data_IF_145702153610
#
_entry.id   IF_145702153610
#
_cell.length_a   1.000
_cell.length_b   1.000
_cell.length_c   1.000
_cell.angle_alpha   90.00
_cell.angle_beta   90.00
_cell.angle_gamma   90.00
#
_symmetry.space_group_name_H-M   'P 1'
#
loop_
_entity.id
_entity.type
_entity.pdbx_description
1 polymer ?
#
# COMPACT_ATOMS: atom_id res chain seq x y z
N UNK A 1 -3.28 16.74 -13.70
CA UNK A 1 -2.69 18.41 -13.42
C UNK A 1 -1.29 17.69 -13.25
N UNK A 2 -0.33 18.51 -13.68
CA UNK A 2 0.89 18.99 -13.50
C UNK A 2 1.72 18.57 -12.36
N UNK A 3 2.95 17.94 -12.49
CA UNK A 3 3.57 18.55 -11.02
C UNK A 3 4.26 19.82 -11.08
N UNK A 4 4.42 20.25 -12.01
CA UNK A 4 4.87 21.78 -12.00
C UNK A 4 3.71 22.90 -11.45
N UNK A 5 2.39 22.41 -11.47
CA UNK A 5 1.65 22.99 -10.96
C UNK A 5 1.66 23.07 -9.36
N UNK A 6 2.46 22.03 -8.21
CA UNK A 6 2.72 21.78 -7.16
C UNK A 6 4.02 21.57 -6.55
N UNK A 7 4.57 21.88 -7.75
CA UNK A 7 6.53 21.62 -7.01
C UNK A 7 7.03 22.56 -6.25
N UNK A 8 6.12 24.04 -6.12
CA UNK A 8 6.94 24.59 -5.34
C UNK A 8 5.88 24.34 -3.61
N UNK A 9 5.06 23.43 -3.71
CA UNK A 9 4.21 23.05 -2.94
C UNK A 9 5.34 22.03 -2.23
N UNK A 10 5.62 20.74 -3.19
CA UNK A 10 6.50 19.88 -2.03
C UNK A 10 8.19 20.26 -1.74
N UNK A 11 8.80 21.53 -2.88
CA UNK A 11 9.78 21.66 -2.10
C UNK A 11 9.86 22.56 -0.71
N UNK A 12 8.74 23.25 -0.73
CA UNK A 12 8.71 24.12 0.88
C UNK A 12 8.70 22.86 1.88
N UNK A 13 7.93 21.97 2.10
CA UNK A 13 8.07 21.07 3.09
C UNK A 13 9.02 19.83 2.73
N UNK A 14 9.70 19.08 1.62
CA UNK A 14 10.46 18.06 1.40
C UNK A 14 12.09 19.12 1.56
N UNK A 15 12.78 18.33 2.28
CA UNK A 15 14.49 19.12 2.30
C UNK A 15 14.81 19.26 0.79
N UNK A 16 15.65 20.06 0.62
CA UNK A 16 16.28 19.94 -0.85
C UNK A 16 17.31 18.49 -0.97
N UNK A 17 17.81 18.00 -0.42
CA UNK A 17 18.20 16.57 -0.69
C UNK A 17 17.20 15.42 -1.12
N UNK A 18 16.10 15.70 -1.28
CA UNK A 18 15.02 14.65 -1.67
C UNK A 18 14.09 15.20 -2.36
N UNK A 19 14.09 15.92 -3.38
CA UNK A 19 13.28 16.53 -4.31
C UNK A 19 13.19 15.66 -5.31
N UNK A 20 14.63 14.72 -5.61
CA UNK A 20 14.52 14.13 -6.66
C UNK A 20 13.13 12.79 -6.62
N UNK A 21 12.61 12.40 -5.14
CA UNK A 21 12.05 11.66 -4.91
C UNK A 21 10.65 12.30 -5.20
N UNK A 22 9.90 13.76 -5.46
CA UNK A 22 8.85 14.47 -5.20
C UNK A 22 7.96 14.18 -6.14
N UNK A 23 8.89 13.87 -7.66
CA UNK A 23 7.88 12.51 -8.40
C UNK A 23 7.44 12.15 -7.91
N UNK A 24 8.09 10.61 -7.73
CA UNK A 24 7.34 9.47 -7.09
C UNK A 24 6.34 9.87 -6.06
N UNK A 25 6.75 10.50 -4.77
CA UNK A 25 5.47 10.97 -4.05
C UNK A 25 4.54 11.43 -4.71
N UNK A 26 3.92 12.08 -5.43
CA UNK A 26 3.26 13.09 -6.54
C UNK A 26 2.34 11.70 -7.24
N UNK A 27 3.24 10.52 -7.87
CA UNK A 27 2.59 10.20 -8.46
C UNK A 27 1.90 9.02 -7.61
N UNK A 28 2.24 8.68 -6.41
CA UNK A 28 2.00 7.96 -5.75
C UNK A 28 0.16 8.42 -5.06
N UNK A 29 0.54 9.84 -4.81
CA UNK A 29 -0.01 10.65 -4.65
C UNK A 29 -1.40 10.85 -5.18
N UNK A 30 -1.28 10.92 -6.72
CA UNK A 30 -2.32 10.71 -7.29
C UNK A 30 -3.18 9.51 -7.77
N UNK A 31 -2.45 8.19 -7.38
CA UNK A 31 -2.74 7.00 -7.77
C UNK A 31 -3.84 7.01 -6.49
N UNK A 32 -3.18 7.00 -5.06
CA UNK A 32 -4.09 7.24 -4.21
C UNK A 32 -5.91 8.29 -4.49
N UNK A 33 -5.64 9.18 -4.75
CA UNK A 33 -6.60 10.19 -5.20
C UNK A 33 -7.60 9.10 -5.98
N UNK A 34 -6.99 8.45 -7.24
CA UNK A 34 -7.37 8.18 -8.40
C UNK A 34 -8.42 6.62 -7.53
N UNK A 35 -7.81 6.50 -6.45
CA UNK A 35 -8.48 5.33 -5.94
C UNK A 35 -8.28 4.03 -6.52
N UNK A 36 -6.93 4.09 -7.33
CA UNK A 36 -6.46 2.63 -7.85
C UNK A 36 -5.40 1.91 -6.42
N UNK A 37 -4.71 2.74 -5.71
CA UNK A 37 -4.99 2.08 -4.41
C UNK A 37 -5.30 2.71 -3.26
N UNK A 38 -5.59 1.82 -1.93
CA UNK A 38 -6.01 2.25 -1.04
C UNK A 38 -5.30 3.07 -0.02
N UNK A 39 -4.03 3.03 0.23
CA UNK A 39 -2.57 3.57 1.19
C UNK A 39 -1.11 3.35 0.18
N UNK A 40 -0.31 4.11 1.05
CA UNK A 40 1.21 3.94 0.00
C UNK A 40 1.98 4.28 1.85
N UNK A 41 2.72 3.44 1.36
CA UNK A 41 3.53 3.69 2.31
C UNK A 41 4.80 4.28 2.24
N UNK A 42 4.97 5.22 2.86
CA UNK A 42 6.22 6.45 2.63
C UNK A 42 6.98 6.17 3.92
N UNK A 43 8.68 5.51 2.78
CA UNK A 43 9.68 5.34 3.20
C UNK A 43 10.79 5.80 2.79
N UNK A 44 10.55 6.80 2.03
CA UNK A 44 11.45 7.41 0.72
C UNK A 44 12.35 8.18 1.26
N UNK A 45 12.33 8.92 2.30
CA UNK A 45 13.44 9.63 3.03
C UNK A 45 12.82 9.79 4.84
N UNK A 46 13.32 10.25 5.94
CA UNK A 46 12.83 10.60 7.17
C UNK A 46 11.93 12.38 6.75
N UNK A 47 10.94 11.98 7.54
CA UNK A 47 9.98 12.77 7.13
C UNK A 47 8.86 13.05 8.59
N UNK A 48 8.77 13.86 8.70
CA UNK A 48 7.68 13.62 10.15
C UNK A 48 6.29 14.09 9.79
N UNK A 49 6.07 13.29 10.51
CA UNK A 49 3.96 13.38 10.15
C UNK A 49 3.17 14.88 10.28
N UNK A 50 3.69 15.69 11.21
CA UNK A 50 3.59 16.94 11.32
C UNK A 50 4.05 17.55 9.39
N UNK A 51 4.91 17.63 8.99
CA UNK A 51 5.43 17.81 7.75
C UNK A 51 4.83 16.99 6.36
N UNK A 52 4.21 16.04 6.78
CA UNK A 52 3.84 15.56 6.05
C UNK A 52 2.35 15.64 5.88
N UNK A 53 1.35 16.14 6.91
CA UNK A 53 0.10 16.74 7.27
C UNK A 53 0.16 18.16 6.86
N UNK A 54 1.37 18.93 6.88
CA UNK A 54 1.54 20.25 6.04
C UNK A 54 1.28 20.23 4.52
N UNK A 55 2.21 19.13 3.78
CA UNK A 55 2.35 18.96 2.90
C UNK A 55 1.20 18.43 2.35
N UNK A 56 0.13 17.47 2.62
CA UNK A 56 -1.03 17.24 2.35
C UNK A 56 -2.06 17.72 2.10
N UNK A 57 -2.20 18.71 3.44
CA UNK A 57 -3.18 20.05 3.88
C UNK A 57 -3.05 20.92 2.47
N UNK A 58 -1.61 21.55 2.14
CA UNK A 58 -1.46 22.12 1.09
C UNK A 58 -2.07 21.52 -0.16
N UNK A 59 -1.71 20.39 -0.69
CA UNK A 59 -2.09 19.69 -1.90
C UNK A 59 -3.61 18.95 -2.11
N UNK A 60 -3.99 19.53 -0.63
CA UNK A 60 -5.73 19.14 -0.39
C UNK A 60 -6.71 20.28 -1.78
N UNK A 61 -6.02 21.49 -1.93
CA UNK A 61 -6.44 22.42 -2.95
C UNK A 61 -5.72 22.00 -4.71
N UNK A 62 -5.13 21.20 -4.67
CA UNK A 62 -5.36 20.70 -6.08
C UNK A 62 -5.37 19.18 -6.18
N UNK A 63 -5.33 18.17 -5.17
CA UNK A 63 -5.72 16.71 -5.23
C UNK A 63 -6.84 16.67 -4.27
N UNK A 64 -8.38 16.76 -4.73
CA UNK A 64 -9.13 16.49 -4.17
C UNK A 64 -10.00 15.53 -3.16
N UNK A 65 -8.57 14.73 -2.51
CA UNK A 65 -8.89 13.82 -1.64
C UNK A 65 -8.41 13.99 -0.28
N UNK A 66 -9.04 13.57 0.65
CA UNK A 66 -8.91 13.36 1.94
C UNK A 66 -8.31 12.44 2.68
N UNK A 67 -6.83 12.63 2.87
CA UNK A 67 -6.09 11.52 3.63
C UNK A 67 -5.84 10.99 4.83
N UNK A 68 -5.65 10.02 5.15
CA UNK A 68 -5.54 9.33 6.74
C UNK A 68 -3.57 9.50 6.89
N UNK A 69 -2.62 9.92 7.71
CA UNK A 69 -1.89 9.71 8.41
C UNK A 69 -1.96 8.84 9.44
N UNK A 70 -1.35 7.31 9.18
CA UNK A 70 -0.65 6.45 9.90
C UNK A 70 0.74 6.32 10.35
N UNK A 71 0.94 6.41 11.77
CA UNK A 71 2.29 6.24 12.20
C UNK A 71 2.50 4.83 11.93
N UNK A 72 3.71 4.20 10.75
CA UNK A 72 3.64 2.58 11.10
C UNK A 72 4.67 2.28 11.55
N UNK A 73 6.36 3.08 11.75
CA UNK A 73 7.44 2.98 12.43
C UNK A 73 8.06 4.32 12.80
N UNK A 74 9.17 4.16 13.40
CA UNK A 74 9.91 5.70 13.87
C UNK A 74 10.16 6.08 12.34
N UNK A 75 10.20 5.73 11.42
CA UNK A 75 10.73 6.51 10.12
C UNK A 75 9.52 6.40 8.62
N UNK A 76 8.85 5.46 9.12
CA UNK A 76 7.82 5.09 8.30
C UNK A 76 6.43 5.63 8.35
N UNK A 77 5.19 5.77 7.46
CA UNK A 77 4.11 6.31 7.71
C UNK A 77 3.75 6.01 6.23
N UNK A 78 2.21 5.29 6.43
CA UNK A 78 1.18 4.97 5.74
C UNK A 78 0.16 6.35 5.82
N UNK A 79 0.16 6.43 4.09
CA UNK A 79 -0.43 7.65 3.69
C UNK A 79 -1.95 6.94 3.26
N UNK A 80 -3.24 7.28 3.51
CA UNK A 80 -4.41 6.16 3.03
C UNK A 80 -5.51 7.08 2.54
N UNK A 81 -5.72 6.76 1.34
CA UNK A 81 -7.30 7.73 1.20
C UNK A 81 -8.38 7.42 1.81
N UNK A 82 -9.28 8.23 2.44
CA UNK A 82 -10.33 7.97 3.33
C UNK A 82 -11.31 6.86 2.30
N UNK A 83 -11.33 7.51 1.13
CA UNK A 83 -12.61 7.00 0.66
C UNK A 83 -11.98 5.54 -0.08
N UNK A 84 -11.37 5.02 0.74
CA UNK A 84 -10.96 3.42 0.66
C UNK A 84 -11.08 2.58 1.58
N UNK A 85 -11.25 3.33 2.96
CA UNK A 85 -11.01 2.81 4.18
C UNK A 85 -12.68 1.76 4.20
N UNK A 86 -13.42 2.15 3.72
CA UNK A 86 -14.98 1.63 3.78
C UNK A 86 -14.56 0.13 3.24
N UNK A 87 -13.78 0.07 1.97
CA UNK A 87 -13.38 -0.78 1.29
C UNK A 87 -12.57 -2.17 2.18
N UNK A 88 -11.09 -1.60 2.85
CA UNK A 88 -10.25 -2.38 3.55
C UNK A 88 -11.26 -3.19 4.54
N UNK A 89 -12.29 -2.08 4.99
CA UNK A 89 -13.41 -2.51 5.99
C UNK A 89 -14.17 -3.86 5.71
N UNK A 90 -14.55 -3.31 4.56
CA UNK A 90 -15.84 -4.41 3.75
C UNK A 90 -15.14 -5.92 3.99
N UNK A 91 -15.88 -6.95 4.83
CA UNK A 91 -15.14 -8.24 4.85
C UNK A 91 -15.15 -9.33 3.11
N UNK A 92 -16.39 -8.23 2.48
CA UNK A 92 -16.12 -9.10 0.84
C UNK A 92 -14.83 -8.78 0.08
N UNK A 93 -13.84 -7.71 0.70
CA UNK A 93 -12.70 -7.69 0.08
C UNK A 93 -11.58 -8.52 0.17
N UNK A 94 -11.90 -9.33 -1.04
CA UNK A 94 -11.15 -10.82 -1.51
C UNK A 94 -9.50 -10.51 -1.67
N UNK A 95 -8.73 -11.26 -0.25
CA UNK A 95 -7.39 -11.64 -0.13
C UNK A 95 -7.10 -12.62 -0.26
N UNK A 96 -5.81 -13.06 -0.53
CA UNK A 96 -5.43 -14.75 -0.57
C UNK A 96 -4.10 -14.53 0.77
N UNK A 97 -4.70 -14.98 1.70
CA UNK A 97 -3.46 -15.06 2.73
C UNK A 97 -2.82 -16.32 2.51
N UNK A 98 -1.40 -16.24 2.45
CA UNK A 98 -0.26 -17.14 2.31
C UNK A 98 0.45 -17.68 3.71
N UNK A 99 -0.25 -18.31 4.24
CA UNK A 99 0.70 -18.92 5.77
C UNK A 99 2.20 -19.72 5.30
N UNK A 100 3.08 -18.61 4.83
CA UNK A 100 4.54 -19.06 4.90
C UNK A 100 5.36 -20.15 6.15
N UNK A 101 4.36 -20.56 6.85
CA UNK A 101 5.14 -21.81 7.75
C UNK A 101 4.54 -22.99 7.18
N UNK A 102 3.75 -22.89 6.77
CA UNK A 102 3.11 -24.45 6.24
C UNK A 102 2.41 -23.87 4.94
N UNK A 103 2.87 -23.01 4.16
CA UNK A 103 3.17 -22.64 2.40
C UNK A 103 1.46 -23.24 2.02
N UNK A 104 0.95 -22.89 2.60
CA UNK A 104 -0.98 -23.00 2.17
C UNK A 104 -1.72 -21.62 1.98
N UNK A 105 -2.51 -21.74 1.07
CA UNK A 105 -3.27 -20.84 1.18
C UNK A 105 -4.76 -20.64 2.27
N UNK A 106 -5.29 -19.47 2.16
CA UNK A 106 -6.79 -19.10 3.30
C UNK A 106 -6.84 -17.90 2.57
N UNK A 107 -8.18 -17.97 2.54
CA UNK A 107 -9.12 -16.75 2.57
C UNK A 107 -10.00 -16.21 3.67
N UNK A 108 -9.27 -16.89 5.25
CA UNK A 108 -9.80 -16.14 6.17
C UNK A 108 -8.13 -16.46 6.79
N UNK A 109 -8.63 -15.41 7.91
CA UNK A 109 -7.85 -15.55 9.10
C UNK A 109 -7.74 -14.61 10.33
N UNK A 110 -8.02 -14.72 11.40
CA UNK A 110 -8.45 -14.01 12.49
C UNK A 110 -7.80 -12.30 12.54
N UNK A 111 -6.87 -12.18 12.12
CA UNK A 111 -5.79 -11.33 11.97
C UNK A 111 -6.33 -10.29 11.32
N UNK A 112 -7.08 -10.79 10.23
CA UNK A 112 -7.60 -9.54 9.20
C UNK A 112 -8.95 -9.11 9.88
N UNK A 113 -9.49 -10.02 11.12
CA UNK A 113 -10.43 -9.31 11.73
C UNK A 113 -9.99 -7.74 12.47
N UNK A 114 -9.22 -8.40 13.07
CA UNK A 114 -7.98 -7.41 14.04
C UNK A 114 -8.32 -6.09 13.23
N UNK A 115 -7.49 -6.47 11.98
CA UNK A 115 -7.08 -4.97 11.20
C UNK A 115 -8.41 -4.18 10.51
N UNK A 116 -9.89 -5.02 10.19
CA UNK A 116 -10.58 -4.64 9.93
C UNK A 116 -11.31 -3.75 10.90
N UNK A 117 -11.45 -4.55 12.21
CA UNK A 117 -12.17 -3.98 13.46
C UNK A 117 -11.07 -2.63 13.66
N UNK A 118 -9.53 -2.46 13.62
CA UNK A 118 -9.00 -1.36 14.03
C UNK A 118 -8.90 -0.16 12.79
N UNK A 119 -9.45 -0.57 11.37
CA UNK A 119 -9.45 0.54 10.54
C UNK A 119 -11.27 0.62 10.84
N UNK A 120 -12.29 0.41 11.10
CA UNK A 120 -13.77 0.86 11.44
C UNK A 120 -13.60 2.22 12.51
N UNK A 121 -12.58 1.54 13.47
CA UNK A 121 -13.08 2.57 14.83
C UNK A 121 -11.91 3.68 14.28
N UNK A 122 -11.10 3.33 13.04
CA UNK A 122 -10.62 4.98 12.26
C UNK A 122 -11.36 5.32 11.81
N UNK A 123 -12.60 4.43 10.74
CA UNK A 123 -13.63 5.08 10.06
C UNK A 123 -14.83 6.30 10.98
N UNK A 124 -15.19 5.65 12.20
CA UNK A 124 -15.73 6.04 13.01
C UNK A 124 -15.35 7.56 13.74
N UNK A 125 -13.89 7.79 13.95
CA UNK A 125 -13.56 9.01 14.49
C UNK A 125 -13.41 9.23 13.82
N UNK A 126 -13.14 9.48 12.50
CA UNK A 126 -12.56 10.68 10.83
C UNK A 126 -13.77 11.15 11.09
N UNK A 127 -15.13 10.59 11.39
CA UNK A 127 -16.65 11.25 11.31
C UNK A 127 -17.43 11.51 12.40
N UNK A 128 -16.28 11.54 13.56
CA UNK A 128 -16.81 12.14 14.63
C UNK A 128 -16.21 13.57 15.03
N UNK A 129 -14.27 13.38 14.78
CA UNK A 129 -12.84 14.14 15.24
C UNK A 129 -13.10 14.53 13.89
N UNK A 130 -12.93 16.03 13.77
CA UNK A 130 -12.12 16.25 12.44
C UNK A 130 -10.46 16.19 12.33
N UNK A 131 -9.87 15.47 13.00
CA UNK A 131 -8.67 14.66 13.71
C UNK A 131 -8.11 13.58 12.59
N UNK A 132 -6.95 13.57 11.95
CA UNK A 132 -6.64 13.05 11.08
C UNK A 132 -5.65 12.07 11.19
N UNK A 133 -5.43 11.96 12.53
CA UNK A 133 -4.16 11.36 12.75
C UNK A 133 -3.43 10.58 13.49
N UNK A 134 -3.32 8.91 13.78
CA UNK A 134 -3.45 8.14 15.11
C UNK A 134 -1.53 8.37 15.18
N UNK A 135 -1.25 9.31 15.83
CA UNK A 135 0.37 9.02 15.86
C UNK A 135 0.06 8.99 17.36
N UNK A 136 -0.83 8.91 18.47
CA UNK A 136 -0.30 8.52 19.80
C UNK A 136 -1.69 7.53 19.82
N UNK A 137 -2.23 6.89 19.10
CA UNK A 137 -2.66 5.73 19.17
C UNK A 137 -2.24 4.51 19.79
N UNK A 138 -2.82 4.26 20.96
CA UNK A 138 -1.84 3.49 21.67
C UNK A 138 -2.68 2.19 21.06
N UNK A 139 -3.47 1.76 20.84
CA UNK A 139 -4.60 0.69 19.58
C UNK A 139 -3.50 0.35 18.17
N UNK A 140 -3.80 1.39 17.75
CA UNK A 140 -2.72 1.08 16.63
C UNK A 140 -1.27 0.78 16.63
N UNK A 141 -0.62 0.89 18.04
CA UNK A 141 0.68 0.95 18.09
C UNK A 141 0.67 -0.46 18.56
N UNK A 142 -0.13 -0.98 19.16
CA UNK A 142 -0.29 -2.57 20.29
C UNK A 142 -0.69 -3.59 18.91
N UNK A 143 -1.24 -3.08 18.04
CA UNK A 143 -2.32 -3.53 16.91
C UNK A 143 -0.58 -4.02 15.82
N UNK A 144 0.01 -3.06 15.54
CA UNK A 144 1.38 -3.36 15.08
C UNK A 144 2.69 -4.15 15.42
N UNK A 145 2.48 -4.10 16.35
CA UNK A 145 3.47 -4.67 17.72
C UNK A 145 2.92 -6.34 18.01
N UNK A 146 1.80 -6.27 17.66
CA UNK A 146 1.43 -7.68 18.03
C UNK A 146 1.12 -8.65 16.68
N UNK A 147 1.24 -7.95 15.56
CA UNK A 147 0.57 -8.47 14.18
C UNK A 147 2.15 -8.84 13.80
N UNK A 148 2.20 -9.35 12.46
CA UNK A 148 3.10 -9.52 11.13
C UNK A 148 3.06 -8.71 10.26
N UNK A 149 4.35 -7.81 10.73
CA UNK A 149 4.35 -5.99 9.88
C UNK A 149 3.91 -7.02 8.43
N UNK A 150 4.18 -7.75 7.81
CA UNK A 150 4.17 -8.02 6.13
C UNK A 150 2.47 -7.72 6.27
N UNK A 151 1.60 -9.03 6.88
CA UNK A 151 0.72 -8.80 6.82
C UNK A 151 -0.38 -7.32 6.67
N UNK A 152 0.04 -6.56 7.86
CA UNK A 152 -0.88 -5.25 8.15
C UNK A 152 -0.49 -4.69 6.57
N UNK A 153 0.71 -4.20 6.70
CA UNK A 153 1.14 -4.01 5.38
C UNK A 153 0.58 -4.01 4.00
N UNK A 154 0.44 -5.21 3.58
CA UNK A 154 0.07 -6.08 2.62
C UNK A 154 -1.61 -5.85 2.62
N UNK A 155 -2.02 -6.03 3.65
CA UNK A 155 -3.46 -5.56 4.11
C UNK A 155 -3.83 -3.99 3.82
N UNK A 156 -3.19 -3.52 4.27
CA UNK A 156 -3.29 -1.64 3.97
C UNK A 156 -3.23 -1.15 2.65
N UNK A 157 -2.05 -1.74 2.05
CA UNK A 157 -1.84 -1.30 0.75
C UNK A 157 -2.60 -1.86 -0.35
N UNK A 158 -3.51 -2.75 0.24
CA UNK A 158 -4.34 -3.43 -0.75
C UNK A 158 -3.69 -4.44 -1.44
N UNK A 159 -2.71 -5.29 -1.53
CA UNK A 159 -2.22 -6.32 -1.56
C UNK A 159 -3.09 -7.88 -1.96
N UNK A 160 -2.98 -7.67 -3.21
CA UNK A 160 -4.08 -8.86 -3.38
C UNK A 160 -3.57 -10.15 -2.57
N UNK A 161 -2.46 -10.33 -2.50
CA UNK A 161 -1.42 -11.47 -1.62
C UNK A 161 -1.48 -11.08 -0.25
N UNK A 162 -1.54 -11.46 0.64
CA UNK A 162 -1.25 -11.18 2.45
C UNK A 162 -0.09 -12.29 3.05
N UNK A 163 0.48 -12.34 3.18
CA UNK A 163 1.90 -13.27 3.82
C UNK A 163 1.53 -13.49 5.83
N UNK A 164 1.57 -14.48 5.82
CA UNK A 164 1.34 -14.73 7.42
C UNK A 164 2.62 -15.43 7.89
N UNK A 165 3.82 -15.51 8.68
CA UNK A 165 4.33 -16.26 9.47
C UNK A 165 4.53 -16.21 11.25
N UNK A 166 4.86 -17.23 11.81
CA UNK A 166 5.34 -17.22 12.96
C UNK A 166 7.11 -16.56 12.52
N UNK A 167 6.81 -15.69 14.07
CA UNK A 167 8.70 -15.40 13.82
C UNK A 167 10.13 -16.76 14.41
N UNK A 168 9.36 -17.92 14.64
CA UNK A 168 10.12 -18.62 15.76
C UNK A 168 10.57 -19.88 14.13
N UNK A 169 9.89 -20.21 12.83
CA UNK A 169 10.15 -20.44 12.14
C UNK A 169 11.31 -20.03 10.89
N UNK A 170 12.38 -20.80 10.30
CA UNK A 170 12.91 -20.60 9.48
C UNK A 170 12.19 -20.77 7.96
N UNK A 171 11.94 -19.68 7.49
CA UNK A 171 11.39 -19.41 6.09
C UNK A 171 12.00 -20.12 4.74
N UNK A 172 11.92 -22.03 4.48
CA UNK A 172 12.36 -22.12 3.23
C UNK A 172 11.95 -21.10 1.88
N UNK A 173 12.20 -20.70 1.49
CA UNK A 173 11.08 -20.73 0.09
C UNK A 173 12.69 -20.01 -1.04
N UNK A 174 12.70 -20.93 -1.77
CA UNK A 174 14.17 -21.35 -2.91
C UNK A 174 13.25 -20.04 -4.16
N UNK A 175 12.09 -20.10 -4.36
CA UNK A 175 11.26 -19.82 -5.67
C UNK A 175 10.97 -18.48 -5.60
N UNK A 176 10.79 -17.40 -5.74
CA UNK A 176 9.59 -16.13 -5.78
C UNK A 176 9.51 -16.05 -7.16
N UNK A 177 7.94 -15.78 -7.10
CA UNK A 177 7.61 -15.00 -8.62
C UNK A 177 7.16 -13.49 -8.41
N UNK A 178 7.75 -12.60 -8.56
CA UNK A 178 7.70 -11.26 -8.65
C UNK A 178 6.33 -10.67 -9.41
N UNK A 179 5.72 -9.88 -8.95
CA UNK A 179 4.89 -8.61 -9.52
C UNK A 179 4.98 -7.48 -9.26
N UNK A 180 5.45 -6.62 -10.61
CA UNK A 180 5.24 -5.58 -10.09
C UNK A 180 4.75 -4.52 -11.42
N UNK A 181 3.55 -3.62 -10.90
CA UNK A 181 2.81 -2.71 -11.77
C UNK A 181 3.38 -1.56 -11.81
N UNK A 182 3.91 -1.39 -13.17
CA UNK A 182 4.59 0.22 -13.19
C UNK A 182 3.04 1.15 -13.81
N UNK A 183 3.32 1.78 -13.42
CA UNK A 183 2.18 3.35 -14.23
C UNK A 183 3.44 4.56 -14.62
N UNK A 184 2.53 5.03 -15.72
CA UNK A 184 3.12 6.16 -16.11
C UNK A 184 2.06 7.08 -16.18
N UNK A 185 2.28 8.76 -15.70
CA UNK A 185 1.43 9.66 -15.44
C UNK A 185 1.94 10.63 -16.63
N UNK A 186 0.83 10.98 -17.33
CA UNK A 186 0.74 12.01 -18.25
C UNK A 186 1.97 13.12 -18.15
N UNK A 187 2.14 13.47 -17.03
CA UNK A 187 2.63 15.01 -16.66
C UNK A 187 4.51 14.13 -16.54
N UNK A 188 4.60 12.80 -16.61
CA UNK A 188 5.94 12.53 -16.41
C UNK A 188 5.85 11.08 -17.67
N UNK A 189 7.51 11.01 -17.38
CA UNK A 189 7.98 10.56 -18.80
C UNK A 189 8.34 8.89 -18.24
N UNK A 190 8.64 9.35 -17.01
CA UNK A 190 9.07 8.21 -15.88
C UNK A 190 8.54 6.76 -15.84
N UNK A 191 8.18 5.70 -15.11
CA UNK A 191 7.28 5.00 -15.01
C UNK A 191 7.83 4.56 -13.55
N UNK A 192 6.51 4.94 -13.00
CA UNK A 192 6.35 4.73 -11.07
C UNK A 192 6.37 3.20 -10.86
N UNK A 193 6.81 2.54 -10.04
CA UNK A 193 6.49 1.38 -9.27
C UNK A 193 4.98 1.69 -8.44
N UNK A 194 4.01 0.76 -8.78
CA UNK A 194 3.05 1.11 -8.05
C UNK A 194 2.52 0.37 -6.85
N UNK A 195 3.32 -0.87 -7.37
CA UNK A 195 3.09 -2.65 -6.60
C UNK A 195 3.90 -3.43 -7.03
N UNK A 196 4.27 -3.87 -5.77
CA UNK A 196 5.15 -4.63 -5.91
C UNK A 196 5.16 -6.05 -4.76
N UNK A 197 4.86 -7.22 -5.29
CA UNK A 197 4.87 -7.80 -4.29
C UNK A 197 5.12 -9.41 -4.68
N UNK A 198 5.66 -10.35 -3.81
CA UNK A 198 6.58 -11.51 -4.54
C UNK A 198 5.75 -12.88 -3.69
N UNK A 199 5.07 -13.71 -4.33
CA UNK A 199 4.57 -15.09 -4.50
C UNK A 199 5.98 -16.16 -4.15
N UNK A 200 5.28 -17.19 -2.54
CA UNK A 200 6.88 -18.68 -3.04
C UNK A 200 6.01 -19.24 -3.86
N UNK A 201 6.80 -20.00 -4.77
CA UNK A 201 6.55 -20.68 -5.57
C UNK A 201 6.76 -22.29 -4.71
N UNK A 202 5.69 -23.02 -4.53
CA UNK A 202 6.32 -24.42 -3.70
C UNK A 202 5.01 -24.78 -3.81
N UNK A 203 5.22 -26.33 -3.93
CA UNK A 203 4.39 -27.46 -4.69
C UNK A 203 2.77 -27.63 -3.73
N UNK A 204 2.90 -26.98 -2.49
CA UNK A 204 1.84 -27.33 -1.43
C UNK A 204 0.91 -25.95 -1.62
N UNK A 205 1.08 -24.93 -2.35
CA UNK A 205 0.52 -23.61 -2.45
C UNK A 205 -0.38 -23.71 -4.08
N UNK A 206 -1.31 -22.96 -3.94
CA UNK A 206 -2.11 -23.57 -4.53
C UNK A 206 -1.95 -21.77 -6.08
N UNK A 207 -1.24 -22.75 -7.02
CA UNK A 207 -0.17 -21.57 -7.59
C UNK A 207 -1.94 -21.45 -8.16
N UNK A 208 -2.82 -21.75 -9.14
CA UNK A 208 -3.58 -21.92 -10.00
C UNK A 208 -4.63 -21.08 -9.08
N UNK A 209 -5.32 -20.80 -8.36
CA UNK A 209 -5.64 -19.93 -7.36
C UNK A 209 -5.18 -18.50 -7.16
N UNK A 210 -3.89 -18.96 -7.18
CA UNK A 210 -3.00 -17.54 -6.58
C UNK A 210 -2.89 -17.00 -7.92
N UNK A 211 -2.42 -16.93 -8.72
CA UNK A 211 -3.01 -16.72 -10.86
C UNK A 211 -4.22 -15.76 -11.24
N UNK A 212 -5.04 -16.51 -10.85
CA UNK A 212 -6.50 -15.97 -10.74
C UNK A 212 -6.83 -15.26 -10.24
N UNK A 213 -6.57 -14.83 -9.23
CA UNK A 213 -6.60 -13.40 -7.96
C UNK A 213 -5.40 -12.64 -8.18
N UNK A 214 -4.23 -13.09 -8.88
CA UNK A 214 -3.66 -12.02 -9.27
C UNK A 214 -4.38 -11.21 -10.46
N UNK A 215 -4.58 -11.79 -11.52
CA UNK A 215 -5.10 -12.01 -12.56
C UNK A 215 -6.10 -11.00 -12.62
N UNK A 216 -7.45 -11.15 -11.66
CA UNK A 216 -8.74 -10.42 -11.52
C UNK A 216 -8.10 -9.35 -10.25
N UNK A 217 -7.75 -8.84 -10.11
CA UNK A 217 -7.11 -7.75 -9.25
C UNK A 217 -6.23 -6.74 -10.27
N UNK A 218 -5.78 -7.19 -11.19
CA UNK A 218 -5.32 -6.63 -12.23
C UNK A 218 -5.79 -6.32 -13.32
N UNK A 219 -6.94 -7.49 -13.73
CA UNK A 219 -8.02 -6.66 -14.66
C UNK A 219 -8.69 -5.32 -14.10
N UNK A 220 -9.06 -5.70 -12.51
CA UNK A 220 -9.88 -4.55 -11.94
C UNK A 220 -9.41 -3.54 -11.89
N UNK A 221 -7.80 -3.20 -11.71
CA UNK A 221 -6.74 -2.47 -11.41
C UNK A 221 -6.71 -1.30 -12.98
N UNK A 222 -7.05 -2.76 -13.85
CA UNK A 222 -6.83 -1.80 -15.11
C UNK A 222 -7.64 -0.90 -16.02
N UNK A 223 -9.19 -1.81 -15.82
CA UNK A 223 -10.29 -1.07 -15.99
C UNK A 223 -10.48 0.38 -15.40
N UNK A 224 -9.92 0.62 -14.06
CA UNK A 224 -9.82 1.86 -13.36
C UNK A 224 -8.82 2.60 -14.03
N UNK A 225 -7.60 2.22 -14.20
CA UNK A 225 -6.61 3.39 -15.10
C UNK A 225 -6.90 3.88 -16.57
N UNK A 226 -7.69 2.72 -17.11
CA UNK A 226 -7.63 3.11 -18.68
C UNK A 226 -9.40 3.68 -18.77
N UNK A 227 -10.22 4.10 -17.60
CA UNK A 227 -11.13 5.14 -17.73
C UNK A 227 -10.78 6.15 -16.84
N UNK A 228 -9.15 6.57 -16.73
CA UNK A 228 -8.43 7.90 -16.09
C UNK A 228 -7.58 8.31 -16.90
N UNK A 229 -8.15 9.26 -17.56
CA UNK A 229 -6.84 10.04 -18.81
C UNK A 229 -5.32 10.86 -17.88
N UNK A 230 -5.72 10.60 -16.64
CA UNK A 230 -4.19 11.35 -15.84
C UNK A 230 -3.72 9.92 -15.99
N UNK A 231 -3.62 9.02 -16.56
CA UNK A 231 -2.48 7.44 -16.27
C UNK A 231 -2.51 7.26 -17.80
N UNK A 232 -1.24 7.58 -18.37
CA UNK A 232 -1.00 7.37 -19.91
C UNK A 232 -0.70 6.23 -20.15
N UNK A 233 0.31 5.27 -19.46
CA UNK A 233 0.28 3.73 -19.91
C UNK A 233 0.79 3.08 -18.22
N UNK A 234 0.23 1.96 -18.24
CA UNK A 234 0.58 1.35 -17.45
C UNK A 234 1.07 -0.86 -17.96
N UNK A 235 1.83 -1.10 -17.43
CA UNK A 235 2.19 -2.72 -17.60
C UNK A 235 2.76 -3.36 -16.38
N UNK A 236 2.36 -4.90 -16.53
CA UNK A 236 2.71 -5.60 -15.23
C UNK A 236 3.72 -6.45 -15.79
N UNK A 237 5.23 -6.33 -15.03
CA UNK A 237 5.75 -7.32 -15.04
C UNK A 237 6.17 -8.69 -14.08
N UNK A 238 6.28 -9.37 -14.70
CA UNK A 238 6.56 -10.82 -13.86
C UNK A 238 7.32 -11.58 -13.87
N UNK A 239 8.20 -11.44 -13.09
CA UNK A 239 9.53 -12.27 -12.91
C UNK A 239 9.60 -13.13 -11.79
N UNK A 240 10.40 -14.62 -12.48
CA UNK A 240 10.84 -15.50 -11.54
C UNK A 240 12.18 -15.14 -11.67
N UNK A 241 12.40 -15.09 -10.12
CA UNK A 241 13.66 -15.29 -9.37
C UNK A 241 13.88 -16.13 -8.71
N UNK A 242 15.06 -17.37 -9.00
CA UNK A 242 15.52 -18.12 -8.18
C UNK A 242 16.21 -16.86 -6.78
N UNK A 243 15.63 -17.30 -5.22
CA UNK A 243 16.26 -16.63 -4.52
C UNK A 243 16.59 -17.88 -3.45
N UNK A 244 17.71 -17.94 -2.99
CA UNK A 244 18.45 -19.26 -1.82
C UNK A 244 18.01 -18.93 -0.54
N UNK A 245 17.79 -17.71 -0.43
CA UNK A 245 17.48 -17.39 1.35
C UNK A 245 16.28 -15.83 1.59
N UNK A 246 15.38 -16.10 2.18
CA UNK A 246 14.38 -14.61 2.50
C UNK A 246 15.60 -14.26 4.16
N UNK A 247 15.44 -13.01 4.02
CA UNK A 247 15.98 -12.13 5.10
C UNK A 247 14.55 -11.37 5.22
N UNK A 248 13.52 -12.00 6.37
CA UNK A 248 12.98 -11.24 7.00
C UNK A 248 13.15 -9.99 7.79
#
# INVERSE_FOLDING_TARGET
MKFDDVQKIFYQYIHRRYHRYCRELFAQLICLNLNIKPAYLFDLFPFSIENMRNLLNSLSNYLSFRSIILKYSLNDIIIMNCSQLSKLIDPSTSVIIIDLNTMITTDCHPMLDKIRNHLSWIDTRQNQQNDFDNETNEEWSSLIQSLNHTTVFGYILGYPLIYFYSSTLLINVTTLRNFRLYVKINDYNDEILLYSFSCPVHSNIDQKQIEHTINDFFSFLSMKMNSNPTIKHYHLDNQIKEQSTWCL
#
